data_IF_388280282155
#
_entry.id   IF_388280282155
#
_cell.length_a   1.000
_cell.length_b   1.000
_cell.length_c   1.000
_cell.angle_alpha   90.00
_cell.angle_beta   90.00
_cell.angle_gamma   90.00
#
_symmetry.space_group_name_H-M   'P 1'
#
loop_
_entity.id
_entity.type
_entity.pdbx_description
1 polymer ?
#
# COMPACT_ATOMS: atom_id res chain seq x y z
N UNK A 1 3.72 16.67 -9.51
CA UNK A 1 2.48 16.79 -9.21
C UNK A 1 2.73 17.03 -7.55
N UNK A 2 1.73 18.53 -7.14
CA UNK A 2 1.76 18.80 -5.56
C UNK A 2 1.17 16.96 -5.22
N UNK A 3 1.93 17.11 -3.78
CA UNK A 3 1.44 16.09 -3.31
C UNK A 3 0.30 15.70 -3.12
N UNK A 4 -0.62 16.88 -2.62
CA UNK A 4 -2.01 16.49 -2.48
C UNK A 4 -2.71 15.98 -3.25
N UNK A 5 -2.37 16.42 -4.80
CA UNK A 5 -3.15 15.80 -6.33
C UNK A 5 -2.45 14.65 -6.18
N UNK A 6 -1.56 14.11 -5.41
CA UNK A 6 -1.20 12.33 -5.43
C UNK A 6 -2.06 11.45 -4.38
N UNK A 7 -2.24 11.95 -3.33
CA UNK A 7 -3.07 11.62 -2.14
C UNK A 7 -4.63 11.58 -2.66
N UNK A 8 -4.87 12.63 -3.80
CA UNK A 8 -6.75 12.74 -3.89
C UNK A 8 -7.04 11.27 -4.55
N UNK A 9 -5.38 11.62 -6.13
CA UNK A 9 -5.48 9.91 -7.07
C UNK A 9 -5.65 8.74 -6.43
N UNK A 10 -4.65 8.58 -5.48
CA UNK A 10 -4.70 7.17 -4.66
C UNK A 10 -6.32 6.95 -3.77
N UNK A 11 -6.64 8.46 -2.85
CA UNK A 11 -7.72 7.89 -2.49
C UNK A 11 -9.11 7.37 -3.56
N UNK A 12 -9.06 8.43 -4.66
CA UNK A 12 -10.31 7.88 -5.66
C UNK A 12 -10.22 6.59 -5.69
N UNK A 13 -8.87 6.17 -6.31
CA UNK A 13 -8.47 4.55 -6.70
C UNK A 13 -9.21 3.42 -5.29
N UNK A 14 -9.15 3.64 -4.12
CA UNK A 14 -9.16 2.92 -2.94
C UNK A 14 -10.67 3.12 -2.47
N UNK A 15 -11.43 4.15 -2.83
CA UNK A 15 -12.86 4.48 -1.81
C UNK A 15 -13.42 4.21 -2.88
N UNK A 16 -14.59 3.80 -3.33
CA UNK A 16 -15.75 3.42 -4.04
C UNK A 16 -16.65 4.84 -4.00
N UNK A 17 -16.56 5.69 -2.84
CA UNK A 17 -17.16 6.58 -2.67
C UNK A 17 -16.22 8.15 -2.61
N UNK A 18 -15.98 8.43 -3.50
CA UNK A 18 -14.78 9.42 -4.04
C UNK A 18 -15.69 11.21 -3.61
N UNK A 19 -15.64 11.10 -1.99
CA UNK A 19 -15.80 12.73 -1.97
C UNK A 19 -15.11 13.10 -0.68
N UNK A 20 -14.27 12.12 -0.16
CA UNK A 20 -14.01 12.61 1.44
C UNK A 20 -12.04 12.01 1.24
N UNK A 21 -11.16 13.39 1.18
CA UNK A 21 -9.84 13.32 1.11
C UNK A 21 -8.78 14.08 2.13
N UNK A 22 -8.06 13.85 3.05
CA UNK A 22 -7.31 14.45 3.84
C UNK A 22 -5.99 14.94 3.11
N UNK A 23 -6.09 16.54 3.22
CA UNK A 23 -5.20 17.45 2.70
C UNK A 23 -3.96 17.99 3.69
N UNK A 24 -2.56 17.99 3.59
CA UNK A 24 -1.67 18.33 4.19
C UNK A 24 -1.42 19.62 3.88
N UNK A 25 -1.29 20.97 4.45
CA UNK A 25 -1.19 21.99 4.97
C UNK A 25 0.20 22.13 5.59
N UNK A 26 1.10 22.65 5.14
CA UNK A 26 2.14 22.96 5.56
C UNK A 26 2.41 24.34 5.79
N UNK A 27 2.10 25.14 6.89
CA UNK A 27 2.52 26.52 7.41
C UNK A 27 4.32 26.42 7.68
N UNK A 28 4.88 27.22 7.04
CA UNK A 28 6.42 27.82 7.32
C UNK A 28 6.27 29.17 8.32
N UNK A 29 6.58 29.15 9.43
CA UNK A 29 7.22 30.33 10.24
C UNK A 29 8.80 30.25 10.79
N UNK A 30 8.95 31.08 10.74
CA UNK A 30 10.80 31.11 10.84
C UNK A 30 11.52 30.15 11.38
N UNK A 31 10.74 29.82 12.84
CA UNK A 31 10.79 29.03 14.13
C UNK A 31 10.34 27.77 14.00
N UNK A 32 9.16 27.43 13.33
CA UNK A 32 8.18 26.35 13.25
C UNK A 32 7.29 26.30 12.11
N UNK A 33 7.91 24.55 11.68
CA UNK A 33 7.20 24.23 10.45
C UNK A 33 5.60 23.18 11.14
N UNK A 34 4.23 23.78 10.80
CA UNK A 34 3.53 22.78 11.72
C UNK A 34 2.89 22.39 9.83
N UNK A 35 2.71 21.28 10.78
CA UNK A 35 2.08 20.20 9.41
C UNK A 35 0.55 19.87 10.05
N UNK A 36 -0.30 20.37 9.55
CA UNK A 36 -1.57 20.30 9.82
C UNK A 36 -2.34 18.97 8.47
N UNK A 37 -3.21 18.71 9.57
CA UNK A 37 -4.45 17.76 8.40
C UNK A 37 -5.68 18.09 8.57
N UNK A 38 -5.96 18.73 7.19
CA UNK A 38 -7.22 19.30 6.84
C UNK A 38 -8.44 17.55 6.34
N UNK A 39 -9.90 17.71 7.05
CA UNK A 39 -10.59 17.02 5.58
C UNK A 39 -11.36 17.90 5.08
N UNK A 40 -11.54 17.38 3.55
CA UNK A 40 -11.68 17.99 2.55
C UNK A 40 -13.22 17.18 2.15
N UNK A 41 -14.05 17.61 1.92
CA UNK A 41 -15.12 16.96 1.61
C UNK A 41 -15.76 17.84 0.23
N UNK A 42 -16.22 16.65 -1.01
CA UNK A 42 -16.35 17.17 -2.22
C UNK A 42 -17.50 16.35 -2.09
N UNK A 43 -18.99 17.48 -2.79
CA UNK A 43 -20.07 16.69 -2.33
C UNK A 43 -20.80 17.08 -4.24
N UNK A 44 -20.77 15.73 -4.51
CA UNK A 44 -21.35 15.52 -6.10
C UNK A 44 -22.08 15.91 -6.66
N UNK A 45 -23.12 16.21 -5.66
CA UNK A 45 -24.74 16.71 -6.03
C UNK A 45 -24.62 18.37 -6.33
N UNK A 46 -23.60 19.00 -5.32
CA UNK A 46 -23.91 20.45 -4.59
C UNK A 46 -22.86 21.22 -5.82
N UNK A 47 -21.39 20.03 -6.67
CA UNK A 47 -20.18 20.46 -6.53
C UNK A 47 -19.39 21.22 -6.01
N UNK A 48 -19.72 21.24 -4.46
CA UNK A 48 -19.28 21.92 -3.13
C UNK A 48 -18.01 21.11 -2.78
N UNK A 49 -17.02 22.51 -2.33
CA UNK A 49 -15.93 21.66 -1.52
C UNK A 49 -16.39 22.83 -0.48
N UNK A 50 -16.50 21.33 0.88
CA UNK A 50 -16.16 21.55 1.73
C UNK A 50 -15.06 21.53 2.60
N UNK A 51 -14.38 22.48 3.32
CA UNK A 51 -13.04 22.62 4.34
C UNK A 51 -13.58 22.39 5.85
N UNK A 52 -13.21 21.77 6.29
CA UNK A 52 -13.16 21.11 7.60
C UNK A 52 -12.08 21.25 8.37
N UNK A 53 -11.92 21.75 9.66
CA UNK A 53 -11.00 22.09 10.42
C UNK A 53 -11.03 20.73 11.59
N UNK A 54 -12.39 20.10 11.45
CA UNK A 54 -12.61 19.10 12.15
C UNK A 54 -11.34 17.76 12.28
N UNK A 55 -11.14 16.97 13.12
CA UNK A 55 -10.03 16.17 13.17
C UNK A 55 -10.54 14.98 12.57
N UNK A 56 -9.79 14.25 11.37
CA UNK A 56 -10.73 13.44 10.48
C UNK A 56 -10.92 12.19 11.14
N UNK A 57 -10.20 12.02 12.24
CA UNK A 57 -10.43 10.74 12.95
C UNK A 57 -11.88 10.74 13.90
N UNK A 58 -12.67 12.00 13.72
CA UNK A 58 -13.86 12.00 14.20
C UNK A 58 -15.09 11.98 12.94
N UNK A 59 -14.98 11.94 11.65
CA UNK A 59 -15.71 12.10 10.48
C UNK A 59 -15.60 10.59 9.96
N UNK A 60 -14.14 10.28 9.81
CA UNK A 60 -14.06 9.02 8.41
C UNK A 60 -14.24 7.71 9.24
N UNK A 61 -14.98 6.91 8.79
CA UNK A 61 -15.19 5.23 9.24
C UNK A 61 -13.64 4.75 9.01
N UNK A 62 -13.24 3.79 9.64
CA UNK A 62 -12.06 3.21 10.23
C UNK A 62 -11.38 2.56 8.70
N UNK A 63 -12.15 2.21 8.12
CA UNK A 63 -11.73 1.56 6.25
C UNK A 63 -11.34 3.16 5.84
N UNK A 64 -11.99 4.21 5.83
CA UNK A 64 -11.42 5.70 5.18
C UNK A 64 -10.47 6.21 5.73
N UNK A 65 -10.12 5.64 6.95
CA UNK A 65 -9.30 6.52 7.57
C UNK A 65 -7.73 5.81 7.11
N UNK A 66 -7.92 4.01 6.98
CA UNK A 66 -6.79 3.10 6.33
C UNK A 66 -6.53 3.65 4.76
N UNK A 67 -7.56 3.35 4.13
CA UNK A 67 -7.20 3.79 2.71
C UNK A 67 -6.63 5.36 2.64
N UNK A 68 -7.05 6.38 3.45
CA UNK A 68 -6.55 7.34 3.03
C UNK A 68 -4.70 7.56 3.91
N UNK A 69 -4.77 7.30 5.44
CA UNK A 69 -3.48 6.96 5.56
C UNK A 69 -2.31 6.15 4.46
N UNK A 70 -2.97 5.46 4.08
CA UNK A 70 -2.10 4.22 2.64
C UNK A 70 -2.05 5.29 1.62
N UNK A 71 -2.79 5.93 0.85
CA UNK A 71 -2.64 6.52 -0.15
C UNK A 71 -1.58 8.10 0.08
N UNK A 72 -1.41 8.69 1.76
CA UNK A 72 -0.61 9.39 1.98
C UNK A 72 0.72 8.69 1.98
N UNK A 73 1.41 7.46 2.16
CA UNK A 73 2.72 6.42 2.43
C UNK A 73 2.37 6.45 1.14
N UNK A 74 1.58 5.91 0.04
CA UNK A 74 1.78 6.10 -1.60
C UNK A 74 2.30 6.98 -2.22
N UNK A 75 1.41 8.20 -2.15
CA UNK A 75 1.72 9.83 -2.23
C UNK A 75 2.85 9.80 -2.06
N UNK A 76 3.52 9.53 -1.08
CA UNK A 76 4.85 10.00 -0.38
C UNK A 76 6.08 9.35 -0.92
N UNK A 77 5.87 8.05 -1.18
CA UNK A 77 6.53 7.44 -1.62
C UNK A 77 7.36 7.41 -2.53
N UNK A 78 6.09 7.82 -3.63
CA UNK A 78 6.14 7.81 -5.29
C UNK A 78 6.55 9.52 -5.53
N UNK A 79 6.26 10.31 -4.76
CA UNK A 79 6.77 11.99 -5.06
C UNK A 79 8.18 12.24 -4.23
N UNK A 80 8.33 11.39 -3.23
CA UNK A 80 10.10 11.38 -2.57
C UNK A 80 10.87 10.03 -2.32
N UNK A 81 11.29 10.17 -3.63
CA UNK A 81 12.34 8.86 -4.59
C UNK A 81 13.80 9.49 -3.11
N UNK A 82 13.68 9.42 -1.32
CA UNK A 82 14.65 9.09 -0.71
C UNK A 82 15.51 8.10 -0.90
N UNK A 83 14.72 7.01 -1.26
CA UNK A 83 15.46 5.71 -1.04
C UNK A 83 15.67 4.56 -2.92
N UNK A 84 16.64 4.23 -2.83
CA UNK A 84 16.61 3.82 -4.50
C UNK A 84 16.43 2.40 -4.23
N UNK A 85 15.78 1.79 -3.16
CA UNK A 85 15.25 0.51 -2.70
C UNK A 85 13.42 0.85 -2.69
N UNK A 86 12.87 0.69 -4.00
CA UNK A 86 11.33 0.83 -4.23
C UNK A 86 10.31 -0.10 -3.56
N UNK A 87 10.72 -0.35 -2.54
CA UNK A 87 9.50 -1.60 -1.71
C UNK A 87 8.53 -0.74 -0.75
N UNK A 88 7.96 -1.20 -0.80
CA UNK A 88 6.32 -1.09 0.73
C UNK A 88 6.51 -2.25 1.27
N UNK A 89 6.62 -1.86 2.63
CA UNK A 89 6.36 -2.57 3.58
C UNK A 89 4.96 -3.12 4.65
N UNK A 90 3.55 -3.67 4.50
CA UNK A 90 2.59 -3.44 4.95
C UNK A 90 2.98 -4.34 6.15
N UNK A 91 2.15 -3.86 7.07
CA UNK A 91 1.99 -4.75 8.25
C UNK A 91 0.29 -4.97 8.68
N UNK A 92 -0.08 -6.15 8.27
CA UNK A 92 -1.40 -6.33 8.22
C UNK A 92 -2.66 -5.60 7.74
N UNK A 93 -2.33 -4.86 6.31
CA UNK A 93 -3.44 -3.91 6.02
C UNK A 93 -4.69 -4.21 5.58
N UNK A 94 -4.91 -5.13 5.50
CA UNK A 94 -6.41 -5.60 5.71
C UNK A 94 -7.25 -5.62 6.88
N UNK A 95 -6.65 -5.50 7.48
CA UNK A 95 -6.71 -5.75 9.50
C UNK A 95 -8.61 -5.22 9.48
N UNK A 96 -8.63 -3.94 9.06
CA UNK A 96 -9.94 -2.91 9.21
C UNK A 96 -10.86 -3.20 7.92
N UNK A 97 -10.80 -3.72 6.58
CA UNK A 97 -11.19 -3.60 5.35
C UNK A 97 -11.84 -4.46 5.03
N UNK A 98 -13.34 -3.87 4.39
CA UNK A 98 -13.91 -5.43 4.06
C UNK A 98 -13.23 -5.83 2.53
N UNK A 99 -14.30 -6.94 2.43
CA UNK A 99 -13.98 -7.86 0.57
C UNK A 99 -13.65 -6.79 -0.43
N UNK A 100 -14.33 -5.74 -0.28
CA UNK A 100 -14.68 -4.57 -1.58
C UNK A 100 -13.58 -3.64 -1.45
N UNK A 101 -12.86 -2.81 0.02
CA UNK A 101 -12.34 -1.82 -0.64
C UNK A 101 -10.73 -3.25 -0.21
N UNK A 102 -10.68 -4.42 0.02
CA UNK A 102 -9.62 -5.06 0.17
C UNK A 102 -9.26 -4.98 -1.26
N UNK A 103 -10.39 -5.90 -2.06
CA UNK A 103 -9.80 -5.99 -3.57
C UNK A 103 -9.45 -4.52 -4.34
N UNK A 104 -9.92 -3.40 -4.40
CA UNK A 104 -9.29 -1.98 -4.39
C UNK A 104 -7.94 -2.09 -4.15
N UNK A 105 -7.33 -2.48 -2.71
CA UNK A 105 -6.50 -2.30 -2.47
C UNK A 105 -5.24 -3.08 -3.25
N UNK A 106 -5.46 -4.27 -3.11
CA UNK A 106 -4.79 -5.35 -4.15
C UNK A 106 -4.44 -4.66 -5.97
N UNK A 107 -5.55 -3.84 -6.40
CA UNK A 107 -5.64 -3.72 -7.32
C UNK A 107 -4.23 -2.68 -7.75
N UNK A 108 -4.34 -1.44 -6.93
CA UNK A 108 -3.97 -0.40 -6.52
C UNK A 108 -2.33 -1.22 -6.85
N UNK A 109 -1.82 -1.91 -5.58
CA UNK A 109 -1.10 -2.58 -5.16
C UNK A 109 -0.10 -3.28 -6.41
N UNK A 110 -0.48 -4.09 -7.20
CA UNK A 110 -0.67 -4.61 -8.75
C UNK A 110 0.16 -3.66 -9.40
N UNK A 111 -0.73 -2.42 -9.60
CA UNK A 111 -0.24 -1.47 -10.58
C UNK A 111 1.44 -0.67 -10.00
N UNK A 112 1.35 -0.84 -8.83
CA UNK A 112 2.86 -0.34 -7.88
C UNK A 112 4.13 -1.47 -8.38
N UNK A 113 3.42 -2.85 -8.31
CA UNK A 113 4.24 -3.64 -8.84
C UNK A 113 4.61 -3.44 -10.23
N UNK A 114 3.70 -3.31 -10.89
CA UNK A 114 3.45 -3.51 -12.27
C UNK A 114 4.23 -2.71 -13.22
N UNK A 115 3.59 -1.25 -13.19
CA UNK A 115 3.71 -0.21 -13.26
C UNK A 115 5.27 0.61 -13.16
N UNK A 116 5.37 0.68 -11.55
CA UNK A 116 6.11 1.54 -10.54
C UNK A 116 7.53 0.91 -10.52
N UNK A 117 6.99 -0.79 -10.42
CA UNK A 117 8.07 -1.72 -9.92
C UNK A 117 8.89 -1.38 -8.56
N UNK A 118 7.42 -1.27 -7.91
CA UNK A 118 7.60 -1.41 -6.71
C UNK A 118 7.96 -3.24 -6.23
N UNK A 119 8.40 -3.35 -5.10
CA UNK A 119 8.89 -4.68 -4.20
C UNK A 119 7.91 -4.40 -3.29
N UNK A 120 6.36 -5.51 -3.23
CA UNK A 120 6.12 -5.55 -1.87
C UNK A 120 5.93 -6.40 -1.23
N UNK A 121 5.98 -6.44 0.12
CA UNK A 121 6.03 -7.17 1.15
C UNK A 121 4.94 -7.07 2.16
N UNK A 122 3.99 -8.19 2.40
CA UNK A 122 2.99 -7.78 3.20
C UNK A 122 2.87 -8.75 4.13
N UNK A 123 2.67 -8.81 5.88
CA UNK A 123 1.87 -9.55 6.21
C UNK A 123 0.60 -9.67 6.59
N UNK A 124 0.25 -10.61 7.10
CA UNK A 124 -1.30 -10.65 7.39
C UNK A 124 -1.59 -12.17 8.48
N UNK A 125 -2.30 -11.49 9.45
CA UNK A 125 -2.43 -12.59 10.23
C UNK A 125 -3.65 -13.94 9.91
N UNK A 126 -4.40 -13.45 8.69
CA UNK A 126 -5.38 -14.42 7.98
C UNK A 126 -4.57 -14.97 7.25
N UNK A 127 -4.88 -16.36 7.07
CA UNK A 127 -4.58 -17.19 5.58
C UNK A 127 -5.02 -16.80 4.79
N UNK A 128 -6.48 -16.35 4.79
CA UNK A 128 -7.46 -16.06 3.75
C UNK A 128 -6.84 -15.36 3.03
N UNK A 129 -6.97 -14.32 3.11
CA UNK A 129 -6.12 -12.54 2.93
C UNK A 129 -5.25 -12.92 2.54
N UNK A 130 -4.12 -13.44 2.89
CA UNK A 130 -2.99 -13.99 1.67
C UNK A 130 -3.06 -14.66 0.71
N UNK A 131 -4.43 -15.88 0.42
CA UNK A 131 -4.44 -16.72 -0.52
C UNK A 131 -5.10 -16.12 -1.26
N UNK A 132 -6.13 -15.06 -1.23
CA UNK A 132 -7.06 -13.86 -2.22
C UNK A 132 -5.98 -12.82 -2.64
N UNK A 133 -4.96 -12.02 -1.71
CA UNK A 133 -3.58 -11.48 -2.56
C UNK A 133 -2.83 -12.49 -3.32
N UNK A 134 -2.63 -13.44 -3.02
CA UNK A 134 -1.78 -14.38 -4.14
C UNK A 134 -2.45 -14.87 -5.59
N UNK A 135 -4.30 -14.72 -5.05
CA UNK A 135 -4.52 -14.91 -6.24
C UNK A 135 -4.98 -14.10 -7.14
N UNK A 136 -5.00 -13.24 -6.53
CA UNK A 136 -5.18 -11.57 -7.34
C UNK A 136 -3.96 -11.36 -8.30
N UNK A 137 -2.68 -11.59 -7.71
CA UNK A 137 -1.27 -11.58 -8.25
C UNK A 137 -1.47 -12.38 -9.48
N UNK A 138 -1.48 -14.00 -9.20
CA UNK A 138 -1.40 -14.97 -9.96
C UNK A 138 -1.99 -14.82 -11.76
N UNK A 139 -3.27 -13.69 -11.14
CA UNK A 139 -4.41 -13.42 -12.10
C UNK A 139 -4.16 -12.62 -12.87
N UNK A 140 -3.16 -11.63 -12.37
CA UNK A 140 -2.21 -10.85 -12.96
C UNK A 140 -0.93 -11.34 -13.89
N UNK A 141 -0.63 -12.56 -13.45
CA UNK A 141 0.89 -12.78 -14.06
C UNK A 141 1.83 -11.99 -13.43
N UNK A 142 1.71 -11.77 -12.18
CA UNK A 142 2.87 -11.12 -11.53
C UNK A 142 3.48 -11.92 -10.28
N UNK A 143 4.62 -11.38 -10.15
CA UNK A 143 5.51 -12.41 -9.09
C UNK A 143 5.04 -12.42 -7.90
N UNK A 144 4.36 -13.71 -7.58
CA UNK A 144 3.97 -13.57 -5.94
C UNK A 144 4.55 -15.09 -4.99
N UNK A 145 5.25 -14.52 -4.10
CA UNK A 145 5.70 -15.23 -3.07
C UNK A 145 5.00 -15.75 -1.81
N UNK A 146 4.45 -16.59 -1.55
CA UNK A 146 4.08 -16.54 0.18
C UNK A 146 4.65 -17.60 0.75
N UNK A 147 4.65 -17.42 1.91
CA UNK A 147 5.29 -17.70 3.24
C UNK A 147 4.49 -17.87 3.88
N UNK A 148 4.39 -18.81 4.88
CA UNK A 148 3.74 -19.29 5.86
C UNK A 148 4.42 -19.89 7.44
N UNK A 149 4.27 -18.67 8.07
CA UNK A 149 4.69 -18.41 9.08
C UNK A 149 3.83 -19.65 10.02
N UNK A 150 4.29 -20.44 10.53
CA UNK A 150 4.54 -22.00 11.15
C UNK A 150 4.15 -22.44 12.81
N UNK A 151 5.81 -21.56 13.38
CA UNK A 151 5.27 -21.97 14.67
C UNK A 151 6.93 -20.74 15.50
N UNK A 152 7.04 -20.75 16.56
CA UNK A 152 8.25 -20.08 17.23
C UNK A 152 8.76 -21.36 17.35
N UNK A 153 10.29 -21.08 17.12
CA UNK A 153 11.44 -22.40 17.40
C UNK A 153 12.54 -20.96 18.23
N UNK A 154 13.61 -21.91 18.67
CA UNK A 154 14.71 -21.39 18.97
C UNK A 154 15.80 -20.47 18.25
N UNK A 155 15.48 -21.03 16.88
CA UNK A 155 15.81 -20.27 15.71
C UNK A 155 15.63 -18.99 15.10
N UNK A 156 14.71 -18.89 15.18
CA UNK A 156 13.49 -18.15 15.11
C UNK A 156 12.04 -18.34 14.47
N UNK A 157 11.47 -17.96 13.43
CA UNK A 157 10.38 -18.48 13.13
C UNK A 157 10.26 -19.53 12.53
N UNK A 158 9.62 -20.66 12.22
CA UNK A 158 9.58 -21.60 11.07
C UNK A 158 8.76 -21.56 10.40
N UNK A 159 8.99 -21.49 9.02
CA UNK A 159 8.18 -21.30 8.32
C UNK A 159 7.70 -22.36 6.98
N UNK A 160 6.45 -23.05 6.43
CA UNK A 160 6.67 -23.72 5.79
C UNK A 160 7.47 -23.32 4.49
N UNK A 161 7.37 -24.43 3.77
CA UNK A 161 8.28 -24.10 2.56
C UNK A 161 7.47 -22.83 1.42
N UNK A 162 8.42 -21.85 1.13
CA UNK A 162 7.25 -20.54 0.27
C UNK A 162 6.66 -21.13 -0.79
N UNK A 163 5.76 -21.13 -1.04
CA UNK A 163 4.77 -21.07 -2.25
C UNK A 163 4.92 -19.96 -3.18
N UNK A 164 5.40 -20.14 -4.62
CA UNK A 164 6.10 -19.26 -5.66
C UNK A 164 4.93 -19.95 -6.90
N UNK A 165 4.22 -18.81 -7.72
CA UNK A 165 3.21 -18.58 -8.53
C UNK A 165 4.45 -18.62 -9.76
N UNK A 166 3.52 -19.01 -10.67
CA UNK A 166 4.48 -19.33 -12.02
C UNK A 166 5.13 -18.34 -12.63
N UNK A 167 4.73 -17.13 -12.36
CA UNK A 167 5.76 -15.98 -12.34
C UNK A 167 7.09 -16.09 -11.70
N UNK A 168 7.04 -16.27 -10.20
CA UNK A 168 7.60 -15.85 -10.17
C UNK A 168 8.74 -17.17 -9.86
N UNK A 169 8.07 -18.63 -9.98
CA UNK A 169 9.27 -19.56 -10.68
C UNK A 169 9.73 -18.90 -11.44
N UNK A 170 10.08 -18.69 -12.50
CA UNK A 170 10.57 -18.30 -14.07
C UNK A 170 11.68 -16.95 -13.62
N UNK A 171 11.20 -16.10 -12.30
CA UNK A 171 12.20 -15.14 -12.20
C UNK A 171 13.24 -15.80 -11.38
N UNK A 172 13.28 -16.88 -10.56
CA UNK A 172 14.03 -17.19 -9.81
C UNK A 172 15.10 -18.29 -10.16
N UNK A 173 14.29 -19.35 -11.35
CA UNK A 173 14.78 -20.04 -12.23
C UNK A 173 15.75 -19.18 -13.88
N UNK A 174 15.39 -17.87 -13.63
CA UNK A 174 16.08 -16.89 -14.95
C UNK A 174 17.89 -17.33 -14.37
N UNK A 175 18.37 -16.93 -15.61
CA UNK A 175 19.68 -16.26 -15.22
C UNK A 175 20.55 -15.54 -14.63
N UNK A 176 19.60 -14.69 -14.10
CA UNK A 176 20.28 -13.47 -13.73
C UNK A 176 20.64 -14.00 -11.83
N UNK A 177 19.66 -14.69 -11.21
CA UNK A 177 19.78 -14.86 -9.90
C UNK A 177 21.08 -16.49 -9.64
N UNK A 178 22.33 -16.29 -10.31
CA UNK A 178 23.95 -16.87 -10.21
C UNK A 178 24.34 -15.70 -9.41
N UNK A 179 24.04 -14.84 -8.72
CA UNK A 179 25.03 -14.05 -7.96
C UNK A 179 26.02 -15.01 -7.31
N UNK A 180 27.27 -14.76 -8.18
CA UNK A 180 29.08 -14.70 -7.33
C UNK A 180 29.00 -15.76 -6.48
N UNK A 181 29.55 -16.93 -7.80
CA UNK A 181 31.00 -17.58 -6.90
C UNK A 181 31.83 -16.73 -7.17
N UNK A 182 33.07 -16.45 -6.04
CA UNK A 182 34.61 -15.95 -6.11
C UNK A 182 34.70 -16.33 -6.83
N UNK A 183 35.59 -16.30 -7.92
CA UNK A 183 36.72 -16.82 -8.63
C UNK A 183 37.46 -16.36 -7.81
N UNK A 184 39.16 -17.32 -7.71
CA UNK A 184 40.20 -17.43 -7.00
C UNK A 184 40.29 -17.53 -5.55
#
# INVERSE_FOLDING_TARGET
MPLNDLIDAFNRSLLSTPGESVQFKSAHTVERTSLAMRLRYADPIENAQYQTDLPPQLVLSEGQMAANGFSILCAASTAYRWSRWRALLLDDPLQHNDIIHAAAFVDVMRNLVEIEGYQLLMSSHKRDEGEFIARKFDAAGLPCTVVELTAVSKDGVRSAPPRHNAAARRLLNGPETRFGTPAA
#
